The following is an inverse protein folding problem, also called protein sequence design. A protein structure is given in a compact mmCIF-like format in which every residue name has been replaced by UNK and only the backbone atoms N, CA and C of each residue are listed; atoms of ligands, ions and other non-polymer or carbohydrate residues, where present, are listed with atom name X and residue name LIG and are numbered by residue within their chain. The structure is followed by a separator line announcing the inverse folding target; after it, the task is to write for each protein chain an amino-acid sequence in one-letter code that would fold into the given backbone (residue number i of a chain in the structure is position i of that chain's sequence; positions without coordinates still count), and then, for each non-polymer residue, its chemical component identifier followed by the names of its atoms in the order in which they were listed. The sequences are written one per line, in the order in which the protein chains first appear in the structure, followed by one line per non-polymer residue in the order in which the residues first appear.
data_IF_001705860802
#
_entry.id   IF_001705860802
#
_cell.length_a   1.000
_cell.length_b   1.000
_cell.length_c   1.000
_cell.angle_alpha   90.00
_cell.angle_beta   90.00
_cell.angle_gamma   90.00
#
_symmetry.space_group_name_H-M   'P 1'
#
loop_
_entity.id
_entity.type
_entity.pdbx_description
1 polymer ?
#
# COMPACT_ATOMS: atom_id res chain seq x y z
N UNK A 1 13.68 4.05 5.20
CA UNK A 1 13.93 3.77 3.51
C UNK A 1 14.11 2.09 3.27
N UNK A 2 13.14 1.81 3.30
CA UNK A 2 12.92 0.13 2.82
C UNK A 2 13.92 0.27 1.22
N UNK A 3 14.78 -0.68 0.81
CA UNK A 3 15.74 -1.16 -0.19
C UNK A 3 14.78 -0.90 -1.67
N UNK A 4 13.38 -1.41 -1.82
CA UNK A 4 13.03 -1.18 -2.93
C UNK A 4 12.43 0.28 -3.34
N UNK A 5 12.44 1.31 -2.09
CA UNK A 5 12.34 2.57 -2.73
C UNK A 5 12.99 3.41 -3.18
N UNK A 6 14.48 2.60 -3.28
CA UNK A 6 15.52 3.35 -3.77
C UNK A 6 14.82 3.09 -5.24
N UNK A 7 15.23 4.60 -6.68
CA UNK A 7 14.78 4.60 -7.49
C UNK A 7 15.47 3.19 -8.61
N UNK A 8 16.34 3.13 -8.51
CA UNK A 8 17.73 2.06 -9.06
C UNK A 8 18.18 0.80 -8.27
N UNK A 9 17.11 0.49 -7.88
CA UNK A 9 16.78 -0.91 -7.02
C UNK A 9 17.20 -1.92 -7.94
N UNK A 10 17.98 -2.82 -7.67
CA UNK A 10 18.16 -4.17 -8.45
C UNK A 10 18.18 -5.41 -8.04
N UNK A 11 16.50 -5.40 -7.10
CA UNK A 11 16.06 -6.43 -6.46
C UNK A 11 14.59 -6.91 -7.65
N UNK A 12 15.25 -8.68 -7.62
CA UNK A 12 13.50 -8.92 -8.59
C UNK A 12 12.67 -8.68 -7.59
N UNK A 13 10.95 -8.67 -8.04
CA UNK A 13 9.66 -8.89 -7.29
C UNK A 13 9.68 -9.58 -5.91
N UNK A 14 10.07 -10.81 -6.56
CA UNK A 14 10.13 -11.64 -5.52
C UNK A 14 10.87 -11.34 -4.01
N UNK A 15 12.55 -10.95 -4.24
CA UNK A 15 13.03 -9.66 -3.10
C UNK A 15 12.23 -8.87 -2.70
N UNK A 16 12.16 -8.07 -3.42
CA UNK A 16 11.18 -6.86 -2.79
C UNK A 16 9.99 -7.18 -2.31
N UNK A 17 9.58 -8.32 -2.26
CA UNK A 17 8.24 -8.87 -1.53
C UNK A 17 8.68 -9.27 -0.50
N UNK A 18 9.88 -10.19 -0.42
CA UNK A 18 10.45 -10.45 1.06
C UNK A 18 11.16 -9.88 2.12
N UNK A 19 11.67 -8.25 1.51
CA UNK A 19 11.75 -7.34 1.92
C UNK A 19 10.87 -6.69 2.40
N UNK A 20 9.56 -6.67 2.16
CA UNK A 20 8.11 -6.24 2.79
C UNK A 20 7.95 -6.60 3.68
N UNK A 21 7.57 -8.32 4.00
CA UNK A 21 7.20 -9.10 4.85
C UNK A 21 8.10 -8.90 5.71
N UNK A 22 9.63 -8.93 5.78
CA UNK A 22 10.43 -8.55 6.53
C UNK A 22 9.82 -7.16 7.45
N UNK A 23 10.08 -6.52 6.62
CA UNK A 23 9.52 -4.78 7.06
C UNK A 23 8.47 -4.81 7.87
N UNK A 24 7.86 -5.30 7.88
CA UNK A 24 6.13 -5.84 8.30
C UNK A 24 6.57 -6.39 10.00
N UNK A 25 7.40 -7.88 9.97
CA UNK A 25 7.73 -8.31 11.01
C UNK A 25 8.56 -7.36 12.01
N UNK A 26 9.44 -6.78 11.89
CA UNK A 26 10.33 -5.80 12.28
C UNK A 26 9.53 -5.09 12.92
N UNK A 27 7.95 -4.42 12.59
CA UNK A 27 7.58 -3.25 13.07
C UNK A 27 6.25 -3.99 13.32
N UNK A 28 6.43 -5.46 13.98
CA UNK A 28 5.03 -6.00 14.91
C UNK A 28 3.85 -5.81 13.95
N UNK A 29 4.31 -6.46 12.70
CA UNK A 29 3.04 -6.48 11.66
C UNK A 29 2.97 -8.05 11.08
N UNK A 30 1.65 -8.35 11.09
CA UNK A 30 1.93 -9.86 10.52
C UNK A 30 1.38 -9.95 9.09
N UNK A 31 2.14 -10.57 8.34
CA UNK A 31 2.26 -10.51 7.08
C UNK A 31 0.83 -11.24 6.93
N UNK A 32 -0.08 -10.67 5.91
CA UNK A 32 -1.22 -11.20 5.87
C UNK A 32 -0.94 -12.86 5.00
N UNK A 33 -1.66 -13.61 5.02
CA UNK A 33 -1.49 -15.18 4.61
C UNK A 33 -3.08 -14.90 3.18
N UNK A 34 -2.76 -15.30 1.95
CA UNK A 34 -4.02 -15.82 1.22
C UNK A 34 -5.43 -16.19 1.71
N UNK A 35 -6.69 -15.51 1.10
CA UNK A 35 -7.80 -16.00 1.75
C UNK A 35 -7.98 -17.77 1.45
N UNK A 36 -7.54 -18.32 0.10
CA UNK A 36 -7.53 -19.52 0.09
C UNK A 36 -6.07 -19.80 -1.24
N UNK A 37 -6.03 -20.78 -1.61
CA UNK A 37 -4.89 -21.60 -2.29
C UNK A 37 -4.92 -20.70 -4.18
N UNK A 38 -6.26 -20.02 -4.20
CA UNK A 38 -6.61 -19.88 -5.39
C UNK A 38 -6.30 -18.42 -5.63
N UNK A 39 -6.36 -17.73 -4.27
CA UNK A 39 -6.03 -15.85 -3.94
C UNK A 39 -4.52 -15.83 -4.24
N UNK A 40 -4.56 -14.85 -4.73
CA UNK A 40 -3.44 -14.14 -5.34
C UNK A 40 -3.31 -12.74 -4.98
N UNK A 41 -4.76 -12.25 -3.92
CA UNK A 41 -4.77 -11.23 -3.56
C UNK A 41 -3.87 -10.15 -2.79
N UNK A 42 -3.54 -11.07 -1.42
CA UNK A 42 -2.79 -10.67 -0.60
C UNK A 42 -0.96 -10.15 -1.75
N UNK A 43 -0.88 -11.15 -2.31
CA UNK A 43 0.30 -11.03 -3.11
C UNK A 43 0.54 -10.10 -4.11
N UNK A 44 -0.60 -10.08 -4.71
CA UNK A 44 -0.77 -8.85 -5.64
C UNK A 44 -0.95 -7.32 -5.02
N UNK A 45 -1.18 -7.45 -3.95
CA UNK A 45 -0.97 -6.08 -3.08
C UNK A 45 0.14 -6.02 -2.68
N UNK A 46 0.86 -6.85 -2.08
CA UNK A 46 2.30 -6.48 -1.09
C UNK A 46 3.54 -6.84 -2.45
N UNK A 47 3.49 -7.29 -3.88
CA UNK A 47 3.54 -6.87 -5.01
C UNK A 47 3.42 -5.54 -5.44
N UNK A 48 2.32 -4.92 -5.21
CA UNK A 48 2.20 -3.44 -5.87
C UNK A 48 2.88 -1.99 -5.03
N UNK A 49 2.80 -2.72 -3.14
CA UNK A 49 4.16 -1.76 -2.47
C UNK A 49 5.02 -1.86 -3.26
N UNK A 50 5.65 -3.07 -3.39
CA UNK A 50 7.21 -3.17 -4.07
C UNK A 50 7.52 -2.21 -5.42
N UNK A 51 6.43 -2.41 -6.37
CA UNK A 51 6.28 -2.29 -7.69
C UNK A 51 6.26 -0.07 -7.61
N UNK A 52 5.65 -0.10 -6.57
CA UNK A 52 5.57 1.69 -6.77
C UNK A 52 6.14 2.59 -5.78
N UNK A 53 7.18 1.30 -5.04
CA UNK A 53 8.29 2.20 -4.05
C UNK A 53 7.41 2.73 -2.65
N UNK A 54 6.76 1.65 -2.13
CA UNK A 54 5.60 2.35 -1.10
C UNK A 54 5.64 1.40 -0.37
N UNK A 55 5.77 1.83 1.65
CA UNK A 55 5.18 1.46 2.27
C UNK A 55 4.13 1.46 3.18
N UNK A 56 3.99 0.55 4.71
CA UNK A 56 2.65 0.71 5.17
C UNK A 56 2.44 1.98 6.06
N UNK A 57 2.66 3.37 5.65
CA UNK A 57 2.46 4.33 5.96
C UNK A 57 0.77 4.50 5.47
N UNK A 58 -0.06 5.83 6.54
CA UNK A 58 -1.13 5.53 5.55
C UNK A 58 -1.00 6.94 4.39
N UNK A 59 -0.13 7.73 4.33
CA UNK A 59 -0.28 8.39 3.07
C UNK A 59 0.58 7.78 1.53
N UNK A 60 0.85 6.28 2.56
CA UNK A 60 1.87 5.54 0.94
C UNK A 60 0.39 4.68 1.00
N UNK A 61 -0.25 4.01 1.05
CA UNK A 61 -1.18 3.28 1.66
C UNK A 61 -2.35 4.04 0.43
N UNK A 62 -2.83 5.75 1.07
CA UNK A 62 -3.30 6.02 0.03
C UNK A 62 -2.78 6.44 -1.56
N UNK A 63 -1.59 6.55 -1.45
CA UNK A 63 -1.38 6.71 -3.06
C UNK A 63 -0.92 5.30 -3.81
N UNK A 64 -0.99 4.10 -3.23
CA UNK A 64 -1.22 2.41 -3.43
C UNK A 64 -2.59 2.35 -4.25
N UNK A 65 -3.51 2.87 -3.42
CA UNK A 65 -5.12 2.54 -3.66
C UNK A 65 -5.26 3.62 -5.05
N UNK A 66 -4.49 4.84 -5.10
CA UNK A 66 -4.41 6.09 -5.98
C UNK A 66 -3.73 4.92 -7.94
N UNK A 67 -2.37 4.45 -7.18
CA UNK A 67 -1.95 3.92 -8.00
C UNK A 67 -2.86 2.51 -8.82
N UNK A 68 -3.04 2.04 -7.83
CA UNK A 68 -4.24 0.56 -8.34
C UNK A 68 -5.67 1.21 -8.97
N UNK A 69 -5.99 2.35 -8.67
CA UNK A 69 -7.19 3.14 -9.81
C UNK A 69 -7.24 3.88 -11.01
N UNK A 70 -6.08 4.24 -11.16
CA UNK A 70 -5.61 5.17 -11.86
C UNK A 70 -4.35 4.89 -12.84
N UNK A 71 -3.38 3.26 -12.21
CA UNK A 71 -2.07 3.17 -12.86
C UNK A 71 -2.39 1.74 -13.09
N UNK A 72 -3.06 1.04 -12.68
CA UNK A 72 -3.61 -0.65 -13.25
C UNK A 72 -5.04 -0.72 -13.54
N UNK A 73 -5.30 -2.20 -14.70
CA UNK A 73 -6.13 -2.72 -15.25
C UNK A 73 -6.60 -3.39 -13.85
N UNK A 74 -7.26 -3.33 -12.71
CA UNK A 74 -7.63 -3.85 -11.92
C UNK A 74 -8.88 -3.72 -11.98
N UNK A 75 -10.05 -5.27 -11.86
CA UNK A 75 -11.19 -5.12 -11.80
C UNK A 75 -11.59 -4.33 -10.52
N UNK A 76 -12.51 -3.74 -10.47
CA UNK A 76 -13.58 -3.03 -9.55
C UNK A 76 -14.00 -3.89 -7.95
N UNK A 77 -14.22 -5.20 -8.62
CA UNK A 77 -14.75 -6.03 -7.24
C UNK A 77 -13.13 -6.32 -6.79
N UNK A 78 -12.19 -6.93 -7.52
CA UNK A 78 -10.54 -6.73 -6.69
C UNK A 78 -10.50 -5.48 -5.91
N UNK A 79 -10.69 -4.33 -5.99
CA UNK A 79 -10.31 -3.36 -5.44
C UNK A 79 -11.54 -3.20 -4.32
N UNK A 80 -12.24 -3.78 -4.06
CA UNK A 80 -13.57 -3.91 -3.15
C UNK A 80 -13.05 -4.61 -2.46
N UNK A 81 -12.40 -5.69 -2.54
CA UNK A 81 -11.47 -6.72 -1.71
C UNK A 81 -11.28 -6.59 -0.37
N UNK A 82 -9.53 -5.35 -1.94
CA UNK A 82 -8.59 -4.76 -0.57
C UNK A 82 -9.58 -4.19 0.39
N UNK A 83 -10.43 -3.17 0.48
CA UNK A 83 -10.72 -1.94 1.45
C UNK A 83 -11.09 -3.04 2.63
N UNK A 84 -11.55 -4.51 2.18
CA UNK A 84 -11.94 -5.67 3.17
C UNK A 84 -10.88 -5.89 4.16
N UNK A 85 -9.58 -5.29 3.91
CA UNK A 85 -8.46 -6.19 4.75
C UNK A 85 -8.02 -5.72 5.81
N UNK A 86 -7.97 -6.67 7.15
CA UNK A 86 -8.33 -5.89 8.28
C UNK A 86 -7.00 -5.43 8.65
N UNK A 87 -5.87 -5.21 8.44
CA UNK A 87 -4.69 -4.38 8.14
C UNK A 87 -4.79 -3.15 7.95
N UNK A 88 -6.03 -2.63 6.91
CA UNK A 88 -6.19 -1.26 6.60
C UNK A 88 -7.08 -1.05 7.52
N UNK A 89 -8.35 -1.14 7.98
CA UNK A 89 -8.92 -1.45 9.21
C UNK A 89 -8.54 -0.58 10.80
N UNK A 90 -7.44 -1.94 11.20
CA UNK A 90 -6.68 -1.10 12.54
C UNK A 90 -5.54 -0.08 12.09
N UNK A 91 -5.24 -0.68 10.65
CA UNK A 91 -3.78 1.00 10.52
C UNK A 91 -4.95 2.34 10.91
N UNK A 92 -5.40 2.75 9.97
CA UNK A 92 -6.75 3.12 10.31
C UNK A 92 -7.37 3.97 11.53
N UNK A 93 -7.62 3.09 12.13
CA UNK A 93 -8.22 3.06 13.49
C UNK A 93 -7.32 3.08 14.26
N UNK A 94 -6.04 2.83 14.71
CA UNK A 94 -4.46 3.10 15.46
C UNK A 94 -4.29 4.62 15.26
N UNK A 95 -4.11 4.91 13.56
CA UNK A 95 -3.89 6.24 13.40
C UNK A 95 -5.30 7.13 13.64
N UNK A 96 -6.03 7.08 13.79
CA UNK A 96 -7.33 7.88 14.00
C UNK A 96 -7.54 8.19 15.56
N UNK A 97 -6.84 6.87 16.39
CA UNK A 97 -6.98 6.95 17.45
C UNK A 97 -5.74 8.15 17.99
N UNK A 98 -4.33 8.01 17.44
CA UNK A 98 -3.11 8.49 17.76
C UNK A 98 -3.19 9.97 17.71
N UNK A 99 -3.52 10.14 15.74
CA UNK A 99 -3.57 11.67 15.33
C UNK A 99 -4.66 12.32 15.41
N UNK A 100 -5.92 11.76 15.37
CA UNK A 100 -7.10 12.51 15.80
C UNK A 100 -8.19 12.58 14.16
N UNK A 101 -8.98 13.13 13.96
CA UNK A 101 -9.60 13.49 12.68
C UNK A 101 -9.01 14.58 11.72
N UNK A 102 -8.21 15.58 12.92
CA UNK A 102 -7.81 16.52 12.61
C UNK A 102 -6.56 16.01 11.72
N UNK A 103 -5.73 15.25 12.61
CA UNK A 103 -4.59 14.99 12.10
C UNK A 103 -4.80 13.89 10.96
N UNK A 104 -5.73 13.21 10.94
CA UNK A 104 -6.31 12.19 10.20
C UNK A 104 -6.24 12.83 8.55
N UNK A 105 -7.07 14.09 8.70
CA UNK A 105 -7.74 14.87 7.35
C UNK A 105 -5.98 15.52 6.58
N UNK A 106 -5.12 16.06 7.54
CA UNK A 106 -3.97 16.80 7.15
C UNK A 106 -3.07 15.67 6.48
N UNK A 107 -2.58 14.55 6.91
CA UNK A 107 -2.06 13.61 6.44
C UNK A 107 -2.33 13.45 4.84
N UNK A 108 -3.64 13.27 4.88
CA UNK A 108 -4.67 13.20 3.46
C UNK A 108 -4.35 14.09 2.39
N UNK A 109 -4.47 15.31 3.21
CA UNK A 109 -4.37 16.47 2.34
C UNK A 109 -2.77 16.54 2.07
N UNK A 110 -2.13 16.23 2.49
CA UNK A 110 -0.39 16.22 2.28
C UNK A 110 0.16 15.29 1.02
N UNK A 111 -0.78 14.35 1.15
CA UNK A 111 -0.54 13.64 -0.54
C UNK A 111 -1.36 13.96 -1.69
N UNK A 112 -2.02 14.60 -1.69
CA UNK A 112 -3.02 15.12 -2.52
C UNK A 112 -2.23 15.42 -3.70
N UNK A 113 -1.25 16.75 -4.05
CA UNK A 113 0.10 17.26 -5.07
C UNK A 113 0.36 15.55 -5.87
N UNK A 114 0.42 14.23 -5.11
CA UNK A 114 1.30 13.43 -5.46
C UNK A 114 0.23 12.60 -6.21
N UNK A 115 -0.84 12.20 -5.42
CA UNK A 115 -2.78 11.68 -6.37
C UNK A 115 -2.56 11.99 -7.37
N UNK A 116 -2.24 13.86 -7.58
CA UNK A 116 -2.65 14.34 -8.64
C UNK A 116 -2.00 14.43 -9.97
N UNK A 117 -0.25 14.13 -9.61
CA UNK A 117 0.67 13.27 -10.19
C UNK A 117 0.43 12.01 -10.77
N UNK A 118 -0.20 11.10 -10.29
CA UNK A 118 -0.19 9.38 -10.29
C UNK A 118 -1.28 9.67 -11.36
N UNK A 119 -2.33 10.72 -11.16
CA UNK A 119 -4.04 10.04 -11.72
C UNK A 119 -3.38 11.11 -13.26
N UNK A 120 -2.85 12.31 -13.60
CA UNK A 120 -3.12 13.07 -14.65
C UNK A 120 -1.72 12.85 -15.29
N UNK A 121 -0.49 12.49 -14.63
CA UNK A 121 0.74 11.98 -15.52
C UNK A 121 0.69 11.07 -16.44
N UNK A 122 -0.38 10.31 -16.61
CA UNK A 122 -0.13 9.31 -17.17
C UNK A 122 -1.56 9.57 -18.68
N UNK A 123 -1.47 10.90 -19.01
CA UNK A 123 -2.84 11.26 -20.05
C UNK A 123 -1.74 12.21 -20.88
#
# INVERSE_FOLDING_TARGET
MIIYQKQDCDLTLREGIKVYENYLIDNGKTPLTELNERSTLIRDHDASHVIFGLDTSLEEEALLDTWLLCGCSYKFSYLASYTKLPELKELTKKLLKEVGVTGFFKLYKSVIPTKLKIAFKNS
#
